data_IF_255321494791
#
_entry.id   IF_255321494791
#
_cell.length_a   1.000
_cell.length_b   1.000
_cell.length_c   1.000
_cell.angle_alpha   90.00
_cell.angle_beta   90.00
_cell.angle_gamma   90.00
#
_symmetry.space_group_name_H-M   'P 1'
#
loop_
_entity.id
_entity.type
_entity.pdbx_description
1 polymer ?
#
# COMPACT_ATOMS: atom_id res chain seq x y z
N UNK A 1 -28.45 4.22 8.58
CA UNK A 1 -27.61 5.17 8.93
C UNK A 1 -26.07 4.93 8.29
N UNK A 2 -25.41 6.28 8.22
CA UNK A 2 -24.26 6.73 7.00
C UNK A 2 -22.82 5.95 7.37
N UNK A 3 -22.92 4.95 8.39
CA UNK A 3 -21.46 4.42 8.80
C UNK A 3 -21.46 3.35 7.85
N UNK A 4 -20.18 2.75 7.21
CA UNK A 4 -20.10 1.27 6.63
C UNK A 4 -18.70 1.08 7.14
N UNK A 5 -18.50 -0.38 6.74
CA UNK A 5 -16.95 -0.90 6.62
C UNK A 5 -16.48 -1.16 5.30
N UNK A 6 -15.26 -1.76 5.19
CA UNK A 6 -15.31 -2.80 4.06
C UNK A 6 -13.56 -2.88 3.69
N UNK A 7 -13.29 -4.18 3.43
CA UNK A 7 -12.30 -4.35 3.13
C UNK A 7 -11.58 -5.26 2.46
N UNK A 8 -10.50 -5.81 1.49
CA UNK A 8 -10.18 -7.10 1.01
C UNK A 8 -8.31 -7.58 1.20
N UNK A 9 -8.44 -9.38 1.39
CA UNK A 9 -7.26 -9.34 1.82
C UNK A 9 -7.22 -10.67 1.32
N UNK A 10 -5.63 -11.03 0.50
CA UNK A 10 -5.06 -11.76 -0.22
C UNK A 10 -3.70 -12.30 0.44
N UNK A 11 -3.94 -13.34 0.12
CA UNK A 11 -2.59 -14.69 1.05
C UNK A 11 -2.47 -14.94 -0.79
N UNK A 12 -0.97 -15.38 -1.29
CA UNK A 12 -0.05 -16.07 -1.75
C UNK A 12 0.66 -16.49 -1.47
N UNK A 13 0.87 -18.28 -1.89
CA UNK A 13 2.23 -18.77 -1.54
C UNK A 13 2.59 -19.49 -2.62
N UNK A 14 4.03 -18.96 -3.18
CA UNK A 14 4.44 -19.26 -4.42
C UNK A 14 6.05 -19.28 -4.47
N UNK A 15 6.37 -20.34 -5.37
CA UNK A 15 7.80 -20.29 -5.58
C UNK A 15 8.12 -21.07 -6.29
N UNK A 16 9.22 -21.08 -7.00
CA UNK A 16 9.99 -21.61 -7.67
C UNK A 16 11.49 -22.70 -7.40
N UNK A 17 11.54 -23.57 -8.09
CA UNK A 17 12.76 -24.64 -7.98
C UNK A 17 13.70 -25.03 -9.60
N UNK A 18 14.96 -24.82 -9.26
CA UNK A 18 15.62 -25.46 -10.83
C UNK A 18 15.54 -23.88 -11.51
N UNK A 19 15.44 -22.84 -10.98
CA UNK A 19 15.64 -21.58 -11.45
C UNK A 19 17.35 -21.60 -11.50
N UNK A 20 18.02 -21.20 -13.00
CA UNK A 20 19.54 -21.11 -13.18
C UNK A 20 20.31 -20.61 -12.60
N UNK A 21 21.58 -21.52 -12.04
CA UNK A 21 22.21 -20.80 -11.14
C UNK A 21 21.90 -20.70 -9.73
N UNK A 22 20.98 -21.10 -9.35
CA UNK A 22 19.82 -20.98 -8.06
C UNK A 22 19.93 -22.80 -7.82
N UNK A 23 20.35 -23.27 -6.63
CA UNK A 23 19.88 -24.88 -6.14
C UNK A 23 19.10 -24.90 -5.10
N UNK A 24 18.80 -23.66 -4.36
CA UNK A 24 17.52 -22.83 -3.89
C UNK A 24 16.01 -22.97 -4.07
N UNK A 25 15.41 -22.77 -2.70
CA UNK A 25 13.59 -22.57 -3.25
C UNK A 25 13.77 -21.24 -3.61
N UNK A 26 13.35 -20.18 -4.55
CA UNK A 26 13.26 -19.50 -4.93
C UNK A 26 11.78 -18.82 -4.74
N UNK A 27 11.53 -17.60 -3.65
CA UNK A 27 9.69 -16.88 -3.74
C UNK A 27 9.66 -16.17 -5.45
N UNK A 28 8.40 -16.30 -5.26
CA UNK A 28 8.26 -15.84 -6.86
C UNK A 28 8.32 -14.08 -6.79
N UNK A 29 8.99 -14.19 -7.68
CA UNK A 29 9.33 -12.58 -7.86
C UNK A 29 8.25 -11.61 -8.17
N UNK A 30 8.18 -10.35 -7.51
CA UNK A 30 7.55 -9.13 -7.24
C UNK A 30 6.25 -9.55 -6.52
N UNK A 31 6.09 -10.27 -5.76
CA UNK A 31 4.94 -11.20 -5.39
C UNK A 31 4.99 -11.10 -3.92
N UNK A 32 4.17 -10.39 -2.91
CA UNK A 32 4.42 -9.98 -1.64
C UNK A 32 2.87 -11.56 -0.91
N UNK A 33 3.40 -12.20 -0.06
CA UNK A 33 3.34 -12.98 0.10
C UNK A 33 1.33 -12.34 1.08
N UNK A 34 0.96 -11.41 1.66
CA UNK A 34 0.37 -10.69 2.66
C UNK A 34 -0.02 -9.21 1.39
N UNK A 35 -0.93 -9.05 1.49
CA UNK A 35 -1.61 -7.64 0.57
C UNK A 35 -3.35 -7.73 1.31
N UNK A 36 -3.75 -6.68 1.68
CA UNK A 36 -4.88 -6.13 2.24
C UNK A 36 -4.94 -4.17 2.28
N UNK A 37 -6.40 -4.34 2.20
CA UNK A 37 -6.90 -3.01 2.55
C UNK A 37 -8.16 -3.31 3.54
N UNK A 38 -7.81 -1.95 4.73
CA UNK A 38 -9.46 -1.97 5.57
C UNK A 38 -10.03 -0.91 5.59
N UNK A 39 -11.00 -0.52 5.27
CA UNK A 39 -11.44 0.81 5.65
C UNK A 39 -12.48 0.69 6.33
N UNK A 40 -12.92 1.98 6.75
CA UNK A 40 -14.56 2.51 7.41
C UNK A 40 -14.74 3.99 7.10
N UNK A 41 -15.71 4.43 6.49
CA UNK A 41 -16.34 5.19 5.68
C UNK A 41 -17.62 5.63 5.84
N UNK A 42 -18.00 6.93 6.06
CA UNK A 42 -19.04 7.18 6.17
C UNK A 42 -19.57 8.25 5.28
N UNK A 43 -21.23 8.07 4.54
CA UNK A 43 -21.85 8.72 3.98
C UNK A 43 -23.39 9.19 4.08
N UNK A 44 -23.69 10.30 4.27
CA UNK A 44 -24.91 10.54 5.05
C UNK A 44 -24.85 12.27 4.50
N UNK A 45 -26.47 12.68 3.85
CA UNK A 45 -26.34 14.09 3.99
C UNK A 45 -25.58 14.94 3.34
N UNK A 46 -25.05 14.39 1.90
CA UNK A 46 -24.07 14.93 1.54
C UNK A 46 -22.58 15.34 1.77
N UNK A 47 -22.54 14.31 3.12
CA UNK A 47 -21.51 15.10 4.02
C UNK A 47 -20.52 13.02 3.23
N UNK A 48 -19.49 12.92 3.08
CA UNK A 48 -18.21 11.64 2.66
C UNK A 48 -17.02 12.02 3.66
N UNK A 49 -16.92 10.60 4.18
CA UNK A 49 -15.93 10.37 4.89
C UNK A 49 -15.09 9.30 4.83
N UNK A 50 -13.80 9.01 4.71
CA UNK A 50 -13.21 7.83 4.39
C UNK A 50 -11.76 7.36 5.51
N UNK A 51 -11.55 6.67 5.98
CA UNK A 51 -10.51 6.27 6.50
C UNK A 51 -9.72 4.41 6.13
N UNK A 52 -8.87 5.01 5.41
CA UNK A 52 -8.53 3.58 4.96
C UNK A 52 -6.69 2.78 4.90
N UNK A 53 -6.47 1.33 5.40
CA UNK A 53 -5.34 1.27 5.63
C UNK A 53 -5.20 0.65 4.81
N UNK A 54 -4.09 0.60 3.89
CA UNK A 54 -3.29 -0.56 2.94
C UNK A 54 -1.95 -1.16 3.80
N UNK A 55 -2.64 -2.34 3.73
CA UNK A 55 -0.50 -3.04 3.81
C UNK A 55 -0.57 -4.39 2.65
N UNK A 56 1.08 -4.16 2.84
CA UNK A 56 1.47 -5.50 1.69
C UNK A 56 3.36 -5.44 2.26
N UNK A 57 3.27 -6.83 2.19
CA UNK A 57 4.73 -7.52 3.36
C UNK A 57 5.62 -7.09 1.72
N UNK A 58 6.92 -7.23 2.17
CA UNK A 58 8.20 -7.61 1.72
C UNK A 58 7.73 -8.83 0.71
N UNK A 59 8.46 -8.46 -0.18
CA UNK A 59 8.47 -9.16 -1.52
C UNK A 59 10.23 -8.86 -2.26
N UNK A 60 10.75 -10.24 -2.76
CA UNK A 60 11.62 -10.59 -3.70
C UNK A 60 11.58 -9.45 -5.08
N UNK A 61 12.14 -8.18 -5.18
CA UNK A 61 12.54 -7.49 -6.08
C UNK A 61 13.57 -7.66 -7.06
N UNK A 62 14.56 -8.31 -6.90
CA UNK A 62 15.85 -8.67 -7.87
C UNK A 62 16.16 -9.90 -7.09
N UNK A 63 16.28 -11.04 -8.11
CA UNK A 63 16.93 -12.05 -8.13
C UNK A 63 18.24 -11.99 -8.48
N UNK A 64 19.63 -12.54 -7.42
CA UNK A 64 20.71 -12.82 -7.45
C UNK A 64 20.79 -13.90 -7.84
N UNK A 65 22.25 -14.05 -7.55
CA UNK A 65 22.93 -15.46 -8.32
C UNK A 65 23.00 -16.00 -6.60
N UNK A 66 22.90 -15.85 -5.78
CA UNK A 66 22.83 -16.01 -4.23
C UNK A 66 21.97 -15.41 -2.96
N UNK A 67 20.87 -16.47 -2.48
CA UNK A 67 20.56 -15.68 -1.57
C UNK A 67 20.74 -14.13 -0.78
N UNK A 68 22.29 -13.82 -0.40
CA UNK A 68 22.87 -13.02 0.36
C UNK A 68 23.08 -11.88 -1.22
N UNK A 69 22.93 -12.12 -2.20
CA UNK A 69 22.65 -10.66 -3.19
C UNK A 69 21.17 -10.74 -3.77
N UNK A 70 20.01 -11.08 -3.27
CA UNK A 70 18.95 -11.46 -3.50
C UNK A 70 18.23 -9.56 -3.27
N UNK A 71 18.14 -8.87 -3.26
CA UNK A 71 16.91 -7.72 -2.97
C UNK A 71 15.39 -7.75 -2.78
N UNK A 72 14.76 -6.91 -1.84
CA UNK A 72 13.51 -7.32 -1.41
C UNK A 72 13.65 -5.99 -1.54
N UNK A 73 11.96 -5.77 -1.55
CA UNK A 73 11.02 -4.57 -1.38
C UNK A 73 10.84 -4.84 -0.17
N UNK A 74 11.02 -4.29 1.04
CA UNK A 74 10.25 -3.85 2.36
C UNK A 74 8.53 -3.76 2.36
N UNK A 75 8.22 -4.57 3.63
CA UNK A 75 7.11 -4.28 3.92
C UNK A 75 6.55 -2.79 3.89
N UNK A 76 4.98 -2.43 3.47
CA UNK A 76 4.66 -1.07 3.25
C UNK A 76 3.28 -0.76 3.91
N UNK A 77 2.95 -0.33 4.45
CA UNK A 77 1.87 0.42 4.89
C UNK A 77 1.36 1.84 4.33
N UNK A 78 0.38 1.86 4.54
CA UNK A 78 -0.48 3.55 4.29
C UNK A 78 -1.34 3.60 4.88
N UNK A 79 -1.46 4.59 5.95
CA UNK A 79 -3.01 5.31 6.13
C UNK A 79 -3.82 6.21 5.56
N UNK A 80 -4.73 6.35 5.12
CA UNK A 80 -5.06 7.52 4.18
C UNK A 80 -6.82 8.10 4.19
N UNK A 81 -6.83 9.07 4.13
CA UNK A 81 -8.23 9.74 5.03
C UNK A 81 -8.41 10.53 3.78
N UNK A 82 -9.66 10.58 3.17
CA UNK A 82 -10.65 11.54 2.66
C UNK A 82 -11.97 12.18 3.27
N UNK A 83 -12.45 13.44 3.30
CA UNK A 83 -13.27 14.10 3.83
C UNK A 83 -13.34 15.21 2.87
N UNK A 84 -15.15 14.85 2.34
CA UNK A 84 -15.78 15.56 1.11
C UNK A 84 -17.04 15.96 1.98
N UNK A 85 -17.68 17.38 0.92
CA UNK A 85 -19.41 18.07 1.70
C UNK A 85 -19.83 18.35 0.09
N UNK A 86 -20.63 17.82 0.17
CA UNK A 86 -21.64 17.90 -1.09
C UNK A 86 -23.17 19.10 -0.34
N UNK A 87 -22.97 19.80 -0.63
CA UNK A 87 -24.20 21.27 0.19
C UNK A 87 -25.02 20.48 -1.59
N UNK A 88 -24.90 20.49 -2.60
CA UNK A 88 -25.56 20.23 -3.56
C UNK A 88 -25.26 19.07 -4.45
N UNK A 89 -26.06 18.53 -5.08
CA UNK A 89 -25.50 17.20 -5.91
C UNK A 89 -24.17 18.08 -7.21
N UNK A 90 -24.40 18.83 -7.38
CA UNK A 90 -23.46 19.51 -8.51
C UNK A 90 -21.45 19.78 -8.07
N UNK A 91 -21.91 19.76 -7.22
CA UNK A 91 -20.32 20.35 -6.20
C UNK A 91 -20.39 19.41 -4.78
N UNK A 92 -18.87 19.32 -5.23
CA UNK A 92 -18.02 18.24 -3.66
C UNK A 92 -17.21 19.10 -3.66
N UNK A 93 -16.54 19.83 -1.98
CA UNK A 93 -15.35 20.05 -1.51
C UNK A 93 -14.64 19.58 -0.88
N UNK A 94 -13.46 18.77 -0.71
CA UNK A 94 -12.70 17.84 -0.38
C UNK A 94 -11.52 18.63 0.19
N UNK A 95 -11.30 17.52 0.97
CA UNK A 95 -9.61 17.69 1.59
C UNK A 95 -8.90 15.89 1.70
N UNK A 96 -8.07 15.65 1.21
CA UNK A 96 -7.27 14.21 1.20
C UNK A 96 -6.28 14.17 1.94
N UNK A 97 -5.98 13.28 2.46
CA UNK A 97 -4.77 12.89 3.44
C UNK A 97 -3.94 11.94 2.70
N UNK A 98 -2.76 11.40 2.55
CA UNK A 98 -2.27 10.12 1.95
C UNK A 98 -0.89 10.43 2.80
N UNK A 99 -0.72 8.78 3.08
CA UNK A 99 0.50 8.48 4.42
C UNK A 99 0.61 9.03 5.21
N UNK A 100 -0.51 9.04 6.03
CA UNK A 100 -0.23 9.30 7.62
C UNK A 100 0.47 8.83 8.33
N UNK A 101 0.83 7.75 8.18
CA UNK A 101 1.58 6.65 9.36
C UNK A 101 3.58 7.04 8.85
N UNK A 102 3.61 7.93 7.54
CA UNK A 102 4.66 8.40 7.36
C UNK A 102 5.75 7.27 6.90
N UNK A 103 5.51 5.90 6.18
CA UNK A 103 5.87 4.67 6.21
C UNK A 103 6.44 4.80 4.58
N UNK A 104 7.68 4.71 4.95
CA UNK A 104 8.96 4.78 4.07
C UNK A 104 8.78 3.69 3.17
N UNK A 105 9.18 4.03 1.55
CA UNK A 105 10.06 2.63 0.85
C UNK A 105 10.98 2.66 0.90
N UNK A 106 11.30 1.03 1.24
CA UNK A 106 12.83 0.60 1.91
C UNK A 106 12.94 -0.64 0.94
N UNK A 107 14.25 -0.79 0.58
CA UNK A 107 15.20 -1.58 -0.44
C UNK A 107 16.04 -2.46 0.40
N UNK A 108 16.32 -3.61 0.28
CA UNK A 108 17.42 -4.24 1.49
C UNK A 108 17.80 -5.51 0.31
N UNK A 109 19.05 -5.61 0.71
CA UNK A 109 19.90 -6.77 -0.08
C UNK A 109 19.89 -8.10 1.26
N UNK A 110 19.31 -9.43 1.08
CA UNK A 110 19.47 -10.40 1.81
C UNK A 110 18.32 -10.16 3.22
N UNK A 111 19.33 -9.65 4.18
CA UNK A 111 18.78 -9.35 5.55
C UNK A 111 17.86 -7.48 5.53
N UNK A 112 17.11 -7.44 6.40
CA UNK A 112 16.39 -5.97 6.71
C UNK A 112 17.79 -4.58 6.97
N UNK A 113 18.76 -5.24 7.60
CA UNK A 113 20.19 -4.08 8.01
C UNK A 113 20.84 -3.64 7.19
N UNK A 114 20.62 -4.50 5.62
CA UNK A 114 21.41 -4.35 4.65
C UNK A 114 20.61 -3.65 3.59
N UNK A 115 20.49 -2.05 3.88
CA UNK A 115 19.65 -1.51 3.05
C UNK A 115 20.22 -0.72 1.64
N UNK A 116 19.69 -0.78 0.71
CA UNK A 116 20.38 -0.38 -0.70
C UNK A 116 19.74 1.33 -0.55
N UNK A 117 17.93 1.14 -0.75
CA UNK A 117 17.36 2.28 -1.09
C UNK A 117 16.45 2.58 0.73
N UNK A 118 16.14 3.61 0.73
CA UNK A 118 14.72 3.96 1.59
C UNK A 118 14.32 5.48 1.38
N UNK A 119 13.56 5.58 0.78
CA UNK A 119 12.75 6.83 -0.23
C UNK A 119 11.48 7.07 1.65
N UNK A 120 11.54 8.25 1.54
CA UNK A 120 10.45 8.77 2.45
C UNK A 120 9.28 9.69 1.75
N UNK A 121 8.36 9.52 1.18
CA UNK A 121 7.03 9.63 0.91
C UNK A 121 6.61 10.25 2.37
N UNK A 122 6.40 10.83 2.67
CA UNK A 122 6.41 12.05 3.83
C UNK A 122 4.53 12.04 3.35
N UNK A 123 4.14 12.62 4.29
CA UNK A 123 2.61 12.92 4.47
C UNK A 123 2.01 13.69 3.32
N UNK A 124 1.18 13.90 2.64
CA UNK A 124 0.82 14.58 1.41
C UNK A 124 -0.71 14.77 1.76
N UNK A 125 -1.17 16.46 0.95
CA UNK A 125 -2.41 16.85 1.62
C UNK A 125 -2.74 17.59 0.17
N UNK A 126 -4.44 16.88 0.06
CA UNK A 126 -5.04 18.06 -1.23
C UNK A 126 -6.60 18.10 -0.81
N UNK A 127 -6.40 19.74 -1.79
CA UNK A 127 -7.26 20.00 -1.42
C UNK A 127 -8.65 20.34 -3.14
N UNK A 128 -9.76 19.96 -2.76
CA UNK A 128 -10.53 20.35 -4.24
C UNK A 128 -11.76 20.58 -4.26
N UNK A 129 -11.99 20.79 -5.19
CA UNK A 129 -13.59 21.02 -5.74
C UNK A 129 -13.56 19.75 -6.77
N UNK A 130 -14.63 19.10 -7.13
CA UNK A 130 -15.49 18.15 -7.90
C UNK A 130 -16.62 18.50 -8.80
N UNK A 131 -16.70 18.96 -10.01
CA UNK A 131 -17.96 19.53 -10.40
C UNK A 131 -18.52 17.67 -11.13
N UNK A 132 -20.55 17.86 -10.83
CA UNK A 132 -20.60 16.99 -11.53
C UNK A 132 -22.01 17.40 -12.82
N UNK A 133 -21.74 17.29 -13.88
CA UNK A 133 -22.68 17.64 -14.56
C UNK A 133 -23.66 16.41 -15.34
#
# INVERSE_FOLDING_TARGET
>A
DGLGVSGNFTYTDGSARGVPNRADKVPNFLQSKYIGTAQIFYEKYGLTARLAYTYRSAYLDTLGDSIATDQYTGENNSLDARIGFSPVKAYTLFVEASNLLDSPWRRYQAVKTQVIENERYRQSFRVGVQLAF
#
